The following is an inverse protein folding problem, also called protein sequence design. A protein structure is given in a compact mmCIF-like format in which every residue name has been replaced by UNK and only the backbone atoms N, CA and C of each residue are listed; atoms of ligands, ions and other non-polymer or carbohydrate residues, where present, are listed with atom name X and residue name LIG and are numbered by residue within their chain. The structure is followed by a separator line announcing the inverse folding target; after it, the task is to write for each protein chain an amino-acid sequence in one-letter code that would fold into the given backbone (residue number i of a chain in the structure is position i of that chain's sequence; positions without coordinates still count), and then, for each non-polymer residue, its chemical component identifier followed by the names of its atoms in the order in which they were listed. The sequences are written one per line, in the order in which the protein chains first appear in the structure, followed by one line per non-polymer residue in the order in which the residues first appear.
data_IF_095676245256
#
_entry.id   IF_095676245256
#
_cell.length_a   1.000
_cell.length_b   1.000
_cell.length_c   1.000
_cell.angle_alpha   90.00
_cell.angle_beta   90.00
_cell.angle_gamma   90.00
#
_symmetry.space_group_name_H-M   'P 1'
#
loop_
_entity.id
_entity.type
_entity.pdbx_description
1 polymer ?
#
# COMPACT_ATOMS: atom_id res chain seq x y z
N UNK A 1 3.02 11.58 27.11
CA UNK A 1 2.46 10.81 26.29
C UNK A 1 2.39 11.69 25.22
N UNK A 2 3.60 11.24 24.17
CA UNK A 2 3.67 12.10 22.93
C UNK A 2 2.31 11.77 21.75
N UNK A 3 1.75 13.19 21.76
CA UNK A 3 0.60 13.27 20.71
C UNK A 3 0.88 12.75 19.42
N UNK A 4 0.97 11.51 19.01
CA UNK A 4 1.36 10.58 18.15
C UNK A 4 0.59 11.86 16.89
N UNK A 5 1.62 12.53 16.18
CA UNK A 5 1.01 13.24 15.33
C UNK A 5 1.49 12.45 13.84
N UNK A 6 0.25 12.32 13.10
CA UNK A 6 -0.19 11.44 12.09
C UNK A 6 0.39 12.19 10.73
N UNK A 7 0.99 11.64 9.96
CA UNK A 7 1.91 12.05 9.08
C UNK A 7 0.51 13.11 7.58
N UNK A 8 0.86 13.20 6.92
CA UNK A 8 -0.09 13.72 5.77
C UNK A 8 -0.30 12.38 4.90
N UNK A 9 -1.48 12.38 4.34
CA UNK A 9 -2.35 11.30 4.00
C UNK A 9 -2.33 11.70 2.52
N UNK A 10 -1.98 11.07 1.83
CA UNK A 10 -1.75 10.58 -0.09
C UNK A 10 -2.76 9.67 -0.84
N UNK A 11 -2.84 10.37 -1.96
CA UNK A 11 -4.16 9.37 -2.91
C UNK A 11 -3.38 9.95 -4.38
N UNK A 12 -2.95 8.34 -4.91
CA UNK A 12 -2.07 9.02 -6.07
C UNK A 12 -2.62 7.58 -7.10
N UNK A 13 -2.56 7.22 -8.50
CA UNK A 13 -2.29 6.18 -9.20
C UNK A 13 -1.25 5.55 -9.12
N UNK A 14 -1.06 4.39 -8.81
CA UNK A 14 -0.21 3.63 -8.92
C UNK A 14 0.77 3.58 -10.20
N UNK A 15 -0.25 3.60 -11.06
CA UNK A 15 0.28 3.67 -12.55
C UNK A 15 -0.10 2.32 -13.77
N UNK A 16 0.62 2.01 -14.76
CA UNK A 16 0.33 0.75 -15.11
C UNK A 16 1.49 -0.30 -15.00
N UNK A 17 1.63 -0.52 -13.93
CA UNK A 17 2.30 -1.65 -13.31
C UNK A 17 3.86 -1.48 -13.38
N UNK A 18 4.96 -2.22 -13.86
CA UNK A 18 6.09 -2.06 -14.00
C UNK A 18 6.85 -0.72 -15.16
N UNK A 19 5.67 -0.68 -16.30
CA UNK A 19 6.11 0.86 -17.09
C UNK A 19 6.55 2.04 -16.13
N UNK A 20 6.02 2.45 -15.00
CA UNK A 20 6.33 3.70 -14.46
C UNK A 20 7.93 3.36 -13.88
N UNK A 21 8.36 2.60 -13.47
CA UNK A 21 9.43 2.51 -13.01
C UNK A 21 10.56 2.05 -14.38
N UNK A 22 10.14 2.02 -15.42
CA UNK A 22 10.88 1.55 -16.85
C UNK A 22 10.55 2.74 -17.83
N UNK A 23 10.62 3.75 -17.14
CA UNK A 23 10.62 5.30 -17.36
C UNK A 23 9.90 5.60 -18.58
N UNK A 24 8.88 5.04 -18.78
CA UNK A 24 7.49 5.25 -20.14
C UNK A 24 7.25 6.60 -20.72
N UNK A 25 7.34 7.37 -21.73
CA UNK A 25 6.76 8.53 -21.24
C UNK A 25 5.54 9.15 -20.86
N UNK A 26 5.03 8.17 -21.50
CA UNK A 26 3.07 8.51 -20.89
C UNK A 26 2.90 8.16 -19.18
N UNK A 27 3.96 7.53 -18.66
CA UNK A 27 4.18 7.78 -17.37
C UNK A 27 4.56 8.84 -16.52
N UNK A 28 5.32 9.34 -16.97
CA UNK A 28 6.12 10.66 -16.58
C UNK A 28 5.44 11.75 -15.33
N UNK A 29 4.04 11.92 -16.10
CA UNK A 29 3.17 13.29 -15.23
C UNK A 29 3.24 11.97 -13.79
N UNK A 30 3.09 10.66 -13.79
CA UNK A 30 2.62 10.40 -12.30
C UNK A 30 4.04 10.06 -11.64
N UNK A 31 5.27 10.11 -12.11
CA UNK A 31 6.53 9.88 -11.28
C UNK A 31 6.83 11.39 -11.19
N UNK A 32 6.40 12.49 -11.65
CA UNK A 32 6.56 13.71 -11.15
C UNK A 32 5.58 14.53 -10.14
N UNK A 33 4.43 14.10 -10.22
CA UNK A 33 3.83 14.02 -8.90
C UNK A 33 4.38 12.75 -7.57
N UNK A 34 4.90 12.16 -7.89
CA UNK A 34 5.07 10.99 -7.06
C UNK A 34 6.58 11.70 -6.41
N UNK A 35 7.60 11.74 -7.41
CA UNK A 35 8.87 12.24 -6.52
C UNK A 35 8.41 14.34 -5.85
N UNK A 36 8.13 14.86 -6.34
CA UNK A 36 7.40 16.17 -6.20
C UNK A 36 6.32 16.08 -4.55
N UNK A 37 5.75 14.88 -4.25
CA UNK A 37 5.28 14.48 -3.01
C UNK A 37 5.83 13.42 -1.97
N UNK A 38 7.37 13.29 -2.65
CA UNK A 38 7.97 12.61 -1.76
C UNK A 38 8.57 13.00 -0.52
N UNK A 39 8.81 14.20 0.40
CA UNK A 39 9.28 14.98 1.05
C UNK A 39 8.29 14.17 2.13
N UNK A 40 6.98 13.73 2.11
CA UNK A 40 5.72 13.57 2.96
C UNK A 40 6.30 12.37 3.91
N UNK A 41 7.48 11.35 3.26
CA UNK A 41 7.67 10.74 4.10
C UNK A 41 8.85 10.73 4.68
N UNK A 42 9.89 11.66 4.92
CA UNK A 42 11.38 11.86 5.56
C UNK A 42 11.03 11.93 7.04
N UNK A 43 9.71 11.91 7.26
CA UNK A 43 9.68 12.26 8.92
C UNK A 43 8.42 11.03 9.33
N UNK A 44 8.30 10.30 8.71
CA UNK A 44 7.06 9.29 8.76
C UNK A 44 7.85 7.96 9.71
N UNK A 45 7.41 7.60 10.53
CA UNK A 45 8.18 6.28 11.45
C UNK A 45 7.44 4.84 10.70
N UNK A 46 6.61 5.10 9.47
CA UNK A 46 6.19 3.61 9.02
C UNK A 46 4.82 4.12 8.39
N UNK A 47 4.47 3.25 7.12
CA UNK A 47 3.61 3.51 5.71
C UNK A 47 2.42 2.89 6.39
N UNK A 48 0.55 3.45 6.38
CA UNK A 48 -0.30 2.55 6.01
C UNK A 48 -0.49 2.52 4.65
N UNK A 49 -0.26 1.49 4.08
CA UNK A 49 -0.83 1.67 2.16
C UNK A 49 -2.02 0.66 2.30
N UNK A 50 -3.26 1.53 2.05
CA UNK A 50 -4.45 0.71 1.02
C UNK A 50 -4.08 0.47 -0.50
N UNK A 51 -3.91 -0.75 -1.01
CA UNK A 51 -3.81 -1.03 -2.02
C UNK A 51 -5.08 -1.75 -3.32
N UNK A 52 -5.32 -1.01 -4.29
CA UNK A 52 -6.50 -1.19 -5.19
C UNK A 52 -6.34 -3.15 -5.66
N UNK A 53 -5.03 -3.59 -5.49
CA UNK A 53 -4.65 -5.05 -5.82
C UNK A 53 -5.13 -5.95 -5.13
N UNK A 54 -5.83 -5.38 -3.97
CA UNK A 54 -5.76 -6.29 -2.52
C UNK A 54 -7.16 -6.05 -2.06
N UNK A 55 -8.32 -6.50 -2.92
CA UNK A 55 -9.46 -6.34 -2.21
C UNK A 55 -9.92 -7.46 -1.75
N UNK A 56 -10.85 -7.45 -0.78
CA UNK A 56 -11.55 -8.27 0.16
C UNK A 56 -12.84 -7.75 1.05
N UNK A 57 -13.81 -8.83 1.61
CA UNK A 57 -15.00 -8.67 2.29
C UNK A 57 -14.79 -8.35 3.65
N UNK A 58 -13.61 -7.91 4.23
CA UNK A 58 -13.18 -7.38 5.49
C UNK A 58 -12.14 -7.10 5.42
N UNK A 59 -11.22 -6.21 6.41
CA UNK A 59 -10.29 -5.53 6.68
C UNK A 59 -8.97 -6.43 6.51
N UNK A 60 -8.39 -6.89 5.42
CA UNK A 60 -7.09 -7.56 5.83
C UNK A 60 -5.73 -6.76 5.27
N UNK A 61 -5.22 -7.25 6.49
CA UNK A 61 -3.79 -6.70 6.68
C UNK A 61 -2.44 -7.22 6.57
N UNK A 62 -1.56 -6.74 6.40
CA UNK A 62 -0.02 -7.95 6.11
C UNK A 62 0.46 -7.44 7.47
N UNK A 63 0.90 -8.71 7.80
CA UNK A 63 1.51 -8.83 9.30
C UNK A 63 3.00 -9.69 9.10
N UNK A 64 3.19 -10.32 8.38
CA UNK A 64 4.57 -10.14 8.06
C UNK A 64 6.01 -9.37 8.41
N UNK A 65 7.10 -10.15 8.72
CA UNK A 65 8.06 -9.30 9.03
C UNK A 65 9.34 -8.54 7.81
N UNK A 66 9.33 -9.20 6.65
CA UNK A 66 9.97 -9.51 5.79
C UNK A 66 9.49 -9.87 4.75
N UNK A 67 8.46 -9.10 3.96
CA UNK A 67 7.13 -9.70 3.19
C UNK A 67 8.54 -9.87 1.34
N UNK A 68 8.03 -10.53 0.60
CA UNK A 68 8.54 -10.25 -0.81
C UNK A 68 8.29 -9.38 -1.73
N UNK A 69 8.14 -9.03 -2.91
CA UNK A 69 7.47 -8.78 -3.95
C UNK A 69 6.07 -9.07 -4.22
N UNK A 70 5.41 -9.19 -4.58
CA UNK A 70 4.56 -10.06 -5.41
C UNK A 70 4.43 -9.33 -7.10
N UNK A 71 4.77 -9.91 -8.02
CA UNK A 71 4.27 -9.05 -9.33
C UNK A 71 2.38 -9.78 -9.62
N UNK A 72 1.85 -9.20 -9.44
CA UNK A 72 0.66 -9.56 -9.62
C UNK A 72 0.16 -9.23 -11.27
N UNK A 73 1.42 -8.16 -11.83
CA UNK A 73 1.09 -7.87 -13.11
C UNK A 73 2.27 -9.53 -14.03
N UNK A 74 2.41 -10.58 -13.63
CA UNK A 74 3.31 -11.92 -14.05
C UNK A 74 2.46 -12.03 -15.49
N UNK A 75 1.17 -12.20 -15.45
CA UNK A 75 0.72 -12.86 -16.28
C UNK A 75 0.20 -11.56 -17.66
N UNK A 76 0.81 -10.28 -17.60
CA UNK A 76 0.29 -9.56 -18.49
C UNK A 76 1.64 -10.00 -19.88
N UNK A 77 0.83 -9.87 -21.00
CA UNK A 77 1.60 -10.01 -22.20
C UNK A 77 3.14 -9.33 -22.34
N UNK A 78 3.82 -9.48 -23.20
CA UNK A 78 5.02 -8.55 -23.15
C UNK A 78 5.68 -7.53 -22.65
N UNK A 79 5.54 -7.96 -21.38
CA UNK A 79 6.68 -7.35 -20.75
C UNK A 79 8.25 -7.96 -20.38
N UNK A 80 9.30 -7.13 -20.38
CA UNK A 80 10.66 -7.93 -20.54
C UNK A 80 11.17 -7.96 -19.01
N UNK A 81 11.67 -9.24 -19.22
CA UNK A 81 12.44 -9.66 -17.80
C UNK A 81 13.16 -9.13 -16.92
N UNK A 82 13.54 -7.65 -17.16
CA UNK A 82 13.50 -6.73 -16.35
C UNK A 82 12.51 -5.91 -15.40
N UNK A 83 11.02 -6.35 -15.70
CA UNK A 83 10.17 -5.97 -14.98
C UNK A 83 9.99 -6.54 -13.88
N UNK A 84 10.28 -7.88 -13.61
CA UNK A 84 10.53 -9.03 -12.72
C UNK A 84 11.66 -9.02 -11.86
N UNK A 85 12.87 -7.93 -11.91
CA UNK A 85 13.94 -7.92 -11.17
C UNK A 85 13.77 -6.30 -10.09
N UNK A 86 13.15 -5.69 -9.98
CA UNK A 86 12.72 -5.04 -9.11
C UNK A 86 12.39 -5.71 -7.59
N UNK A 87 13.25 -4.88 -6.41
CA UNK A 87 12.99 -5.57 -5.57
C UNK A 87 12.64 -3.91 -4.46
N UNK A 88 12.21 -4.66 -3.39
CA UNK A 88 11.75 -3.51 -2.53
C UNK A 88 11.36 -3.61 -1.06
N UNK A 89 12.59 -4.24 -0.33
CA UNK A 89 12.86 -4.51 0.57
C UNK A 89 11.97 -4.02 1.87
N UNK A 90 11.31 -3.17 1.85
CA UNK A 90 10.72 -2.49 3.19
C UNK A 90 10.00 -3.79 3.93
N UNK A 91 10.81 -3.14 5.54
CA UNK A 91 10.20 -4.21 6.18
C UNK A 91 8.96 -3.99 6.49
N UNK A 92 7.71 -5.32 6.66
CA UNK A 92 6.59 -4.99 7.54
C UNK A 92 6.64 -5.08 8.92
N UNK A 93 5.60 -4.45 9.36
CA UNK A 93 5.35 -3.95 11.01
C UNK A 93 4.15 -4.96 12.19
N UNK A 94 4.44 -5.99 11.92
CA UNK A 94 3.60 -6.93 13.01
C UNK A 94 3.25 -6.02 13.98
N UNK A 95 3.54 -5.27 14.63
CA UNK A 95 3.01 -4.86 15.67
C UNK A 95 2.46 -3.90 15.60
N UNK A 96 2.56 -2.61 14.48
CA UNK A 96 1.63 -1.89 14.06
C UNK A 96 0.15 -2.39 13.26
N UNK A 97 0.83 -3.90 12.93
CA UNK A 97 -0.56 -4.82 12.23
C UNK A 97 -1.50 -5.03 13.16
N UNK A 98 -0.86 -5.43 14.20
CA UNK A 98 -2.28 -5.90 15.32
C UNK A 98 -2.81 -4.21 16.17
N UNK A 99 -1.93 -3.83 16.20
CA UNK A 99 -2.38 -2.38 16.80
C UNK A 99 -3.52 -1.95 16.09
N UNK A 100 -4.00 -2.10 14.83
CA UNK A 100 -4.45 -1.19 13.67
C UNK A 100 -5.70 -3.15 13.63
N UNK A 101 -5.49 -3.82 13.83
CA UNK A 101 -6.39 -4.57 14.03
C UNK A 101 -7.55 -4.95 14.84
N UNK A 102 -6.84 -3.98 16.38
CA UNK A 102 -7.74 -3.75 17.44
C UNK A 102 -8.12 -2.53 17.41
N UNK A 103 -7.97 -1.77 16.69
CA UNK A 103 -8.46 -0.49 15.73
C UNK A 103 -10.02 -0.63 15.46
N UNK A 104 -9.42 -1.57 14.61
CA UNK A 104 -11.06 -1.44 13.58
C UNK A 104 -11.69 -2.95 14.26
N UNK A 105 -11.69 -3.61 15.04
CA UNK A 105 -12.15 -4.53 16.03
C UNK A 105 -13.40 -3.70 16.78
N UNK A 106 -12.70 -2.37 17.38
CA UNK A 106 -13.10 -1.79 18.46
C UNK A 106 -14.27 -0.71 17.44
N UNK A 107 -13.80 -0.59 16.21
CA UNK A 107 -14.89 -0.34 15.45
C UNK A 107 -15.91 -1.26 14.81
N UNK A 108 -15.95 -2.25 15.20
CA UNK A 108 -17.19 -3.28 14.47
C UNK A 108 -16.67 -3.52 13.71
N UNK A 109 -15.19 -3.63 12.93
CA UNK A 109 -14.80 -4.77 11.80
C UNK A 109 -14.25 -6.31 12.44
N UNK A 110 -14.44 -7.07 11.20
CA UNK A 110 -13.37 -8.42 11.44
C UNK A 110 -12.42 -8.34 10.74
N UNK A 111 -11.24 -7.56 11.41
CA UNK A 111 -9.91 -7.77 10.42
C UNK A 111 -9.39 -9.01 10.50
N UNK A 112 -8.61 -9.31 9.28
CA UNK A 112 -7.68 -10.29 9.26
C UNK A 112 -6.14 -10.12 9.22
N UNK A 113 -5.42 -11.32 9.97
CA UNK A 113 -3.84 -10.55 10.06
C UNK A 113 -3.10 -11.67 8.99
N UNK A 114 -2.85 -11.39 8.17
CA UNK A 114 -2.04 -12.20 6.99
C UNK A 114 -0.47 -12.09 6.82
N UNK A 115 0.14 -13.03 7.40
CA UNK A 115 2.05 -12.98 7.06
C UNK A 115 2.34 -13.59 5.92
N UNK A 116 1.73 -14.05 4.58
CA UNK A 116 2.42 -14.45 3.23
C UNK A 116 2.18 -13.58 2.45
N UNK A 117 1.23 -12.48 2.30
CA UNK A 117 1.35 -11.24 1.57
C UNK A 117 2.44 -10.55 1.28
N UNK A 118 2.75 -10.55 0.21
CA UNK A 118 3.77 -10.12 -0.81
C UNK A 118 3.69 -8.21 -1.12
N UNK A 119 4.02 -7.64 -1.35
CA UNK A 119 3.87 -6.07 -1.82
C UNK A 119 3.64 -6.38 -2.91
N UNK A 120 2.48 -5.66 -3.41
CA UNK A 120 1.46 -5.72 -5.22
C UNK A 120 2.65 -4.40 -5.69
N UNK A 121 2.36 -4.54 -6.89
CA UNK A 121 2.86 -3.24 -7.74
C UNK A 121 2.05 -2.16 -7.32
N UNK A 122 0.56 -1.94 -6.40
CA UNK A 122 0.38 -0.72 -6.00
C UNK A 122 0.98 0.00 -4.90
N UNK A 123 1.61 -1.26 -3.99
CA UNK A 123 2.57 -0.54 -2.78
C UNK A 123 3.90 -0.58 -3.66
N UNK A 124 4.50 -1.17 -3.87
CA UNK A 124 6.12 -1.21 -3.95
C UNK A 124 6.43 0.08 -5.88
N UNK A 125 5.82 0.02 -6.77
CA UNK A 125 5.94 0.68 -7.57
C UNK A 125 6.11 2.25 -6.84
N UNK A 126 4.27 3.13 -6.32
CA UNK A 126 5.49 4.22 -6.19
C UNK A 126 6.05 4.45 -5.27
N UNK A 127 6.41 3.59 -4.32
CA UNK A 127 7.27 3.85 -3.09
C UNK A 127 8.73 3.38 -3.51
N UNK A 128 9.13 2.56 -4.41
CA UNK A 128 10.33 2.89 -5.61
C UNK A 128 10.57 4.06 -5.80
N UNK A 129 9.70 5.05 -6.05
CA UNK A 129 9.78 6.17 -6.77
C UNK A 129 9.84 7.44 -5.57
N UNK A 130 9.17 7.12 -4.63
CA UNK A 130 9.25 7.73 -3.41
C UNK A 130 10.23 7.85 -2.31
N UNK A 131 10.17 6.58 -1.65
CA UNK A 131 11.45 6.22 -1.42
C UNK A 131 12.32 5.08 -1.07
N UNK A 132 13.16 5.19 -2.24
CA UNK A 132 13.64 3.89 -2.86
C UNK A 132 14.80 3.25 -1.70
N UNK A 133 14.78 3.87 -0.70
CA UNK A 133 15.97 3.75 0.69
C UNK A 133 15.45 2.27 0.97
N UNK A 134 13.83 2.18 1.13
CA UNK A 134 13.02 0.85 1.99
C UNK A 134 12.91 0.98 3.01
N UNK A 135 13.94 1.75 4.18
CA UNK A 135 13.69 1.75 5.26
C UNK A 135 12.66 2.37 5.92
N UNK A 136 11.42 2.34 5.60
CA UNK A 136 10.07 2.82 6.35
C UNK A 136 9.53 1.18 6.70
N UNK A 137 9.06 0.91 7.94
CA UNK A 137 8.11 0.00 7.80
C UNK A 137 6.57 0.18 7.10
N UNK A 138 6.59 -0.85 6.18
CA UNK A 138 4.96 -0.75 6.02
C UNK A 138 3.71 -1.93 6.45
N UNK A 139 2.72 -1.51 6.37
CA UNK A 139 1.62 -2.06 6.41
C UNK A 139 0.57 -2.17 5.05
N UNK A 140 0.51 -2.94 4.51
CA UNK A 140 -0.14 -3.30 3.39
C UNK A 140 -1.47 -3.26 3.42
N UNK A 141 -2.44 -2.62 3.10
CA UNK A 141 -4.11 -3.16 3.64
C UNK A 141 -5.41 -3.08 2.50
N UNK A 142 -5.79 -4.51 2.59
CA UNK A 142 -7.11 -4.56 1.78
C UNK A 142 -7.60 -3.40 1.41
N UNK A 143 -8.61 -3.07 0.22
CA UNK A 143 -9.93 -2.27 0.30
C UNK A 143 -11.16 -3.14 0.75
N UNK A 144 -12.01 -2.83 0.59
CA UNK A 144 -12.88 -3.14 1.00
C UNK A 144 -14.36 -3.81 -0.18
N UNK A 145 -14.63 -4.53 -0.73
CA UNK A 145 -15.66 -4.97 -1.63
C UNK A 145 -17.20 -4.34 -1.75
N UNK A 146 -17.75 -4.34 -2.12
CA UNK A 146 -19.56 -3.98 -1.90
C UNK A 146 -19.96 -4.51 -2.85
N UNK A 147 -21.27 -4.85 -2.52
CA UNK A 147 -22.07 -5.35 -3.50
C UNK A 147 -22.31 -4.59 -4.81
N UNK A 148 -22.32 -3.11 -4.72
CA UNK A 148 -22.20 -2.09 -5.88
C UNK A 148 -20.98 -1.21 -5.33
N UNK A 149 -20.77 -0.06 -6.31
CA UNK A 149 -19.68 0.59 -5.88
C UNK A 149 -20.30 1.69 -4.88
N UNK A 150 -21.50 2.17 -4.71
CA UNK A 150 -21.78 3.35 -3.70
C UNK A 150 -21.76 2.04 -2.12
N UNK A 151 -22.36 1.20 -2.12
CA UNK A 151 -22.04 0.12 -0.95
C UNK A 151 -20.20 0.26 -0.75
N UNK A 152 -19.61 -0.06 -1.64
CA UNK A 152 -17.93 -0.09 -1.41
C UNK A 152 -17.39 1.41 -1.29
N UNK A 153 -17.79 2.21 -1.60
CA UNK A 153 -17.36 3.74 -1.38
C UNK A 153 -17.51 3.64 0.11
N UNK A 154 -19.17 3.59 0.30
CA UNK A 154 -19.65 3.71 1.73
C UNK A 154 -18.64 2.99 3.05
N UNK A 155 -18.69 1.98 2.37
CA UNK A 155 -17.57 0.72 3.50
C UNK A 155 -16.05 1.03 3.52
N UNK A 156 -15.62 1.39 2.65
CA UNK A 156 -14.08 2.46 2.48
C UNK A 156 -14.05 3.50 3.27
N UNK A 157 -14.80 4.50 3.43
CA UNK A 157 -15.15 5.76 3.96
C UNK A 157 -15.13 5.35 5.71
N UNK A 158 -16.35 4.09 5.72
CA UNK A 158 -15.98 3.76 7.27
C UNK A 158 -14.85 3.45 7.80
N UNK A 159 -14.64 2.36 6.51
CA UNK A 159 -13.15 1.59 7.16
C UNK A 159 -11.96 2.70 7.23
N UNK A 160 -11.75 3.69 6.38
CA UNK A 160 -10.86 4.64 6.42
C UNK A 160 -11.07 5.88 7.84
N UNK A 161 -12.65 6.32 8.50
CA UNK A 161 -12.66 6.79 9.78
C UNK A 161 -12.52 6.20 10.69
N UNK A 162 -12.39 4.57 10.53
CA UNK A 162 -12.22 3.85 12.12
C UNK A 162 -10.29 3.59 11.82
N UNK A 163 -9.70 4.08 11.20
CA UNK A 163 -8.40 4.52 11.22
C UNK A 163 -7.94 5.78 11.68
N UNK A 164 -8.84 7.02 12.02
CA UNK A 164 -8.36 8.10 12.43
C UNK A 164 -8.21 8.54 14.14
#
# INVERSE_FOLDING_TARGET
MDDAKRARSLFFSHGLGPYVLMGNDHQKPLIYVLQSNAYILDNARGIILFTAHWEASQPHISAGQTPQIYYDYAGAPGLPQEAYEYRYPAPGNPDLAARIAQTLEGAGFQPVLGTTRGWDHGLFVPLLVMRPQADLPVVQMSILKGVCDEDAAERNLRYGAAMK
#
